data_IF_116264408437
#
_entry.id   IF_116264408437
#
_cell.length_a   1.000
_cell.length_b   1.000
_cell.length_c   1.000
_cell.angle_alpha   90.00
_cell.angle_beta   90.00
_cell.angle_gamma   90.00
#
_symmetry.space_group_name_H-M   'P 1'
#
loop_
_entity.id
_entity.type
_entity.pdbx_description
1 polymer ?
#
# COMPACT_ATOMS: atom_id res chain seq x y z
N UNK A 1 9.98 6.30 -14.89
CA UNK A 1 11.04 5.70 -14.29
C UNK A 1 10.97 5.38 -13.63
N UNK A 2 11.56 3.49 -13.41
CA UNK A 2 10.42 2.59 -12.84
C UNK A 2 9.65 2.44 -13.49
N UNK A 3 9.67 1.51 -13.60
CA UNK A 3 8.10 0.71 -14.07
C UNK A 3 6.42 1.28 -13.59
N UNK A 4 5.31 0.65 -13.76
CA UNK A 4 3.94 0.80 -12.98
C UNK A 4 4.10 0.01 -11.62
N UNK A 5 3.21 0.74 -10.70
CA UNK A 5 3.51 0.22 -9.44
C UNK A 5 3.68 -1.35 -9.37
N UNK A 6 2.86 -1.83 -10.02
CA UNK A 6 2.51 -3.74 -9.94
C UNK A 6 3.36 -4.12 -10.10
N UNK A 7 4.89 -3.67 -11.41
CA UNK A 7 5.54 -4.03 -11.78
C UNK A 7 6.72 -4.27 -10.63
N UNK A 8 7.37 -3.14 -10.00
CA UNK A 8 7.96 -2.58 -8.54
C UNK A 8 7.30 -3.23 -7.73
N UNK A 9 6.24 -3.85 -7.10
CA UNK A 9 5.81 -4.67 -6.23
C UNK A 9 6.24 -5.92 -6.56
N UNK A 10 5.73 -6.13 -8.11
CA UNK A 10 6.41 -7.86 -8.01
C UNK A 10 8.04 -7.90 -8.18
N UNK A 11 9.29 -7.06 -8.54
CA UNK A 11 10.20 -6.99 -8.68
C UNK A 11 11.02 -7.07 -6.96
N UNK A 12 10.00 -6.08 -5.99
CA UNK A 12 10.25 -6.16 -4.62
C UNK A 12 10.35 -7.43 -3.92
N UNK A 13 8.65 -8.19 -4.40
CA UNK A 13 8.79 -9.39 -4.10
C UNK A 13 9.52 -10.72 -4.19
N UNK A 14 10.80 -10.61 -5.17
CA UNK A 14 11.16 -11.12 -5.74
C UNK A 14 12.73 -11.62 -5.15
N UNK A 15 12.51 -10.39 -4.06
CA UNK A 15 13.99 -9.72 -3.22
C UNK A 15 13.65 -10.66 -1.63
N UNK A 16 12.14 -11.58 -1.69
CA UNK A 16 11.78 -12.65 -0.21
C UNK A 16 10.64 -11.62 0.96
N UNK A 17 10.19 -10.38 0.71
CA UNK A 17 8.62 -10.07 1.22
C UNK A 17 7.70 -11.14 0.92
N UNK A 18 7.30 -11.82 1.80
CA UNK A 18 5.77 -12.32 1.87
C UNK A 18 4.51 -11.38 1.05
N UNK A 19 4.62 -9.94 1.19
CA UNK A 19 3.82 -8.65 1.28
C UNK A 19 4.46 -7.51 0.98
N UNK A 20 4.13 -6.74 -0.26
CA UNK A 20 4.86 -5.37 -0.63
C UNK A 20 3.55 -4.65 -0.66
N UNK A 21 4.14 -3.15 -0.37
CA UNK A 21 3.09 -2.37 0.02
C UNK A 21 3.52 -1.34 -1.85
N UNK A 22 3.21 -0.41 -2.10
CA UNK A 22 3.51 0.79 -3.03
C UNK A 22 2.50 1.62 -2.62
N UNK A 23 2.67 3.11 -1.77
CA UNK A 23 1.98 3.97 -1.96
C UNK A 23 2.14 4.76 -2.73
N UNK A 24 1.25 5.58 -3.34
CA UNK A 24 0.80 6.63 -4.08
C UNK A 24 0.55 7.82 -4.18
N UNK A 25 0.49 7.96 -2.32
CA UNK A 25 0.22 9.20 -1.95
C UNK A 25 -1.25 9.41 -2.51
N UNK A 26 -1.89 10.32 -2.87
CA UNK A 26 -3.24 10.96 -3.27
C UNK A 26 -3.54 10.04 -4.50
N UNK A 27 -3.35 9.01 -5.07
CA UNK A 27 -3.67 7.90 -6.20
C UNK A 27 -3.74 6.44 -5.31
N UNK A 28 -3.65 6.34 -4.12
CA UNK A 28 -4.04 4.96 -3.11
C UNK A 28 -2.95 4.41 -2.91
N UNK A 29 -3.09 3.22 -3.25
CA UNK A 29 -1.93 2.31 -2.89
C UNK A 29 -1.75 0.84 -4.10
N UNK A 30 -0.91 0.10 -4.04
CA UNK A 30 -0.50 -1.27 -4.61
C UNK A 30 -0.48 -2.13 -3.41
N UNK A 31 -0.90 -3.48 -3.64
CA UNK A 31 -0.65 -4.02 -2.36
C UNK A 31 -0.67 -5.69 -2.80
N UNK A 32 0.92 -6.18 -3.11
CA UNK A 32 0.97 -7.55 -3.64
C UNK A 32 1.36 -8.24 -2.29
N UNK A 33 0.16 -9.33 -2.37
CA UNK A 33 -0.05 -10.29 -1.32
C UNK A 33 -0.49 -11.60 -1.75
N UNK A 34 0.05 -12.29 -0.83
CA UNK A 34 0.01 -14.02 -1.24
C UNK A 34 -0.53 -14.47 -2.64
N UNK A 35 0.63 -13.39 -3.60
CA UNK A 35 0.36 -13.69 -4.91
C UNK A 35 -0.66 -13.01 -5.65
N UNK A 36 -1.23 -12.44 -5.29
CA UNK A 36 -2.59 -11.56 -5.41
C UNK A 36 -2.35 -10.19 -5.45
N UNK A 37 -2.24 -8.89 -6.14
CA UNK A 37 -2.15 -8.26 -6.27
C UNK A 37 -3.90 -6.72 -6.62
N UNK A 38 -3.40 -5.95 -5.47
CA UNK A 38 -4.89 -5.04 -5.18
C UNK A 38 -4.94 -3.95 -5.94
N UNK A 39 -5.15 -3.30 -5.93
CA UNK A 39 -5.27 -1.69 -5.98
C UNK A 39 -6.39 -1.15 -5.13
N UNK A 40 -5.67 -0.15 -4.20
CA UNK A 40 -6.16 0.24 -3.14
C UNK A 40 -6.37 1.90 -3.71
N UNK A 41 -7.76 2.15 -3.58
CA UNK A 41 -8.04 3.83 -4.08
C UNK A 41 -8.07 4.45 -3.04
N UNK A 42 -7.41 5.58 -3.03
CA UNK A 42 -7.32 6.58 -1.75
C UNK A 42 -8.87 7.40 -1.30
N UNK A 43 -9.14 7.63 -0.10
CA UNK A 43 -9.83 8.39 0.29
C UNK A 43 -9.70 9.75 0.17
N UNK A 44 -9.98 10.69 -0.58
CA UNK A 44 -9.88 11.61 -1.08
C UNK A 44 -10.00 12.94 0.33
N UNK A 45 -8.74 13.82 0.92
CA UNK A 45 -9.16 14.11 2.37
C UNK A 45 -9.97 15.34 1.99
N UNK A 46 -10.76 16.21 2.63
CA UNK A 46 -11.67 17.70 2.71
C UNK A 46 -10.66 18.39 1.95
N UNK A 47 -9.73 18.23 3.23
CA UNK A 47 -8.62 19.51 2.75
C UNK A 47 -7.16 18.82 3.19
N UNK A 48 -6.02 19.97 2.89
CA UNK A 48 -4.79 19.39 3.20
C UNK A 48 -3.81 19.94 3.35
N UNK A 49 -3.50 20.16 3.92
CA UNK A 49 -3.11 20.78 5.61
C UNK A 49 -1.23 20.57 5.58
N UNK A 50 -0.88 19.11 5.73
CA UNK A 50 0.55 18.81 5.92
C UNK A 50 0.42 17.54 5.96
N UNK A 51 1.37 17.22 5.06
CA UNK A 51 1.52 15.50 4.55
C UNK A 51 2.64 14.72 4.66
N UNK A 52 3.42 15.42 6.28
CA UNK A 52 4.22 14.53 6.98
C UNK A 52 3.38 13.67 7.58
N UNK A 53 4.20 12.33 7.65
CA UNK A 53 3.81 11.41 8.75
C UNK A 53 2.30 10.59 8.09
N UNK A 54 2.14 10.85 6.62
CA UNK A 54 0.70 10.57 5.97
C UNK A 54 1.57 9.08 6.03
N UNK A 55 2.52 8.52 5.37
CA UNK A 55 3.23 7.22 5.27
C UNK A 55 3.32 6.44 6.62
N UNK A 56 3.53 7.32 7.73
CA UNK A 56 3.65 6.16 8.81
C UNK A 56 2.67 5.74 8.93
N UNK A 57 1.54 7.04 9.03
CA UNK A 57 0.11 6.47 9.64
C UNK A 57 -0.25 5.56 8.61
N UNK A 58 -0.26 5.60 7.35
CA UNK A 58 -1.12 4.58 6.26
C UNK A 58 -0.81 3.08 6.91
N UNK A 59 0.70 2.90 7.03
CA UNK A 59 1.31 1.53 7.90
C UNK A 59 1.18 1.23 9.00
N UNK A 60 0.89 2.25 9.68
CA UNK A 60 0.42 1.77 11.12
C UNK A 60 -1.07 1.35 11.09
N UNK A 61 -2.11 1.97 10.23
CA UNK A 61 -3.42 1.55 9.85
C UNK A 61 -3.63 0.06 9.59
N UNK A 62 -2.55 -0.07 8.43
CA UNK A 62 -2.80 -1.28 7.54
C UNK A 62 -2.17 -2.26 8.19
N UNK A 63 -0.98 -2.18 8.93
CA UNK A 63 -0.59 -3.53 10.64
C UNK A 63 -1.54 -4.16 11.26
N UNK A 64 -2.10 -2.84 11.66
CA UNK A 64 -3.53 -3.08 12.83
C UNK A 64 -4.41 -3.80 12.03
N UNK A 65 -4.79 -3.56 10.92
CA UNK A 65 -5.93 -4.63 10.03
C UNK A 65 -5.57 -5.60 10.36
N UNK A 66 -4.50 -5.34 9.34
CA UNK A 66 -3.35 -7.10 9.20
C UNK A 66 -3.02 -8.27 10.72
N UNK A 67 -2.97 -7.38 11.56
CA UNK A 67 -2.96 -8.21 13.21
C UNK A 67 -4.08 -9.08 13.22
N UNK A 68 -5.20 -8.18 12.87
CA UNK A 68 -6.57 -9.27 13.29
C UNK A 68 -7.35 -9.55 11.91
N UNK A 69 -7.05 -9.68 11.14
CA UNK A 69 -7.86 -9.95 9.65
C UNK A 69 -6.51 -10.43 8.60
N UNK A 70 -6.67 -11.31 8.00
CA UNK A 70 -6.55 -11.73 6.63
C UNK A 70 -6.75 -11.13 5.37
N UNK A 71 -7.26 -10.13 5.26
CA UNK A 71 -7.99 -9.41 4.33
C UNK A 71 -7.12 -8.70 4.19
N UNK A 72 -6.74 -8.01 2.77
CA UNK A 72 -6.19 -7.27 2.25
C UNK A 72 -6.53 -5.93 1.82
N UNK A 73 -7.76 -6.06 1.51
CA UNK A 73 -8.50 -4.94 0.64
C UNK A 73 -10.33 -4.43 1.35
N UNK A 74 -10.05 -4.31 2.75
CA UNK A 74 -11.14 -3.72 3.50
C UNK A 74 -11.32 -2.51 3.15
#
# INVERSE_FOLDING_TARGET
>A
GAGAPEEAARRIAELGPREVIVTLGGDGSVVLARDVLHRIEAHPPSRLVDATGCGDTFLAAYMAHRLGSDDVAA
#
